data_IF_836741757358
#
_entry.id   IF_836741757358
#
_cell.length_a   1.000
_cell.length_b   1.000
_cell.length_c   1.000
_cell.angle_alpha   90.00
_cell.angle_beta   90.00
_cell.angle_gamma   90.00
#
_symmetry.space_group_name_H-M   'P 1'
#
loop_
_entity.id
_entity.type
_entity.pdbx_description
1 polymer ?
#
# COMPACT_ATOMS: atom_id res chain seq x y z
N UNK A 1 8.85 25.58 -14.68
CA UNK A 1 8.97 23.89 -14.70
C UNK A 1 8.38 23.59 -16.04
N UNK A 2 9.15 22.53 -16.26
CA UNK A 2 8.32 21.64 -18.02
C UNK A 2 7.59 20.68 -17.61
N UNK A 3 5.98 21.41 -17.79
CA UNK A 3 4.64 20.20 -17.34
C UNK A 3 4.91 18.57 -18.20
N UNK A 4 5.43 19.51 -19.23
CA UNK A 4 5.81 17.47 -20.16
C UNK A 4 6.83 16.34 -19.32
N UNK A 5 7.88 17.00 -18.81
CA UNK A 5 9.25 16.43 -17.76
C UNK A 5 8.14 15.71 -16.53
N UNK A 6 7.16 17.04 -15.77
CA UNK A 6 6.57 16.31 -15.22
C UNK A 6 5.92 14.97 -15.14
N UNK A 7 5.00 15.35 -15.87
CA UNK A 7 3.79 13.99 -16.33
C UNK A 7 4.36 13.04 -17.02
N UNK A 8 5.81 13.15 -17.63
CA UNK A 8 6.65 11.61 -17.76
C UNK A 8 7.34 11.10 -16.38
N UNK A 9 7.58 12.13 -15.31
CA UNK A 9 8.59 11.39 -14.40
C UNK A 9 7.25 10.78 -13.42
N UNK A 10 6.10 11.46 -13.06
CA UNK A 10 4.86 10.56 -12.84
C UNK A 10 4.44 9.32 -12.98
N UNK A 11 4.55 9.45 -14.47
CA UNK A 11 4.05 8.36 -15.20
C UNK A 11 5.24 6.73 -15.12
N UNK A 12 6.97 7.33 -15.16
CA UNK A 12 7.78 6.20 -14.70
C UNK A 12 7.49 5.89 -13.37
N UNK A 13 7.44 6.80 -12.12
CA UNK A 13 7.11 6.63 -10.42
C UNK A 13 5.84 5.81 -11.00
N UNK A 14 4.82 6.02 -11.46
CA UNK A 14 3.38 4.93 -11.36
C UNK A 14 4.04 3.28 -12.05
N UNK A 15 4.69 3.77 -13.16
CA UNK A 15 5.29 1.93 -13.63
C UNK A 15 6.02 1.39 -12.69
N UNK A 16 6.80 2.04 -11.89
CA UNK A 16 7.76 1.18 -11.15
C UNK A 16 7.13 0.56 -9.73
N UNK A 17 6.08 1.61 -9.29
CA UNK A 17 5.28 1.27 -8.39
C UNK A 17 4.11 0.02 -8.48
N UNK A 18 3.90 0.44 -9.65
CA UNK A 18 2.67 -1.10 -10.11
C UNK A 18 2.63 -1.98 -9.14
N UNK A 19 3.64 -2.78 -9.21
CA UNK A 19 3.64 -4.09 -8.44
C UNK A 19 4.08 -3.68 -6.88
N UNK A 20 3.74 -2.71 -6.19
CA UNK A 20 3.65 -2.24 -4.51
C UNK A 20 2.39 -2.30 -3.82
N UNK A 21 2.23 -3.06 -2.86
CA UNK A 21 1.37 -3.04 -2.02
C UNK A 21 1.92 -2.16 -0.89
N UNK A 22 1.26 -1.36 0.21
CA UNK A 22 1.05 -0.58 1.30
C UNK A 22 0.23 -1.42 2.15
N UNK A 23 0.90 -2.03 3.37
CA UNK A 23 0.58 -2.20 4.32
C UNK A 23 0.85 -1.56 5.69
N UNK A 24 -0.56 -1.07 6.48
CA UNK A 24 -0.61 -0.48 7.43
C UNK A 24 -0.38 -0.74 8.73
N UNK A 25 -0.72 -0.48 10.05
CA UNK A 25 -0.84 -0.88 10.97
C UNK A 25 -0.16 -2.05 11.63
N UNK A 26 1.06 -2.29 10.82
CA UNK A 26 1.95 -3.74 11.67
C UNK A 26 2.20 -3.08 12.27
N UNK A 27 2.83 -3.90 13.77
CA UNK A 27 3.41 -3.71 14.91
C UNK A 27 5.11 -3.35 13.91
N UNK A 28 5.43 -2.62 14.82
CA UNK A 28 6.98 -2.40 14.44
C UNK A 28 8.07 -2.94 15.84
N UNK A 29 9.05 -4.20 15.39
CA UNK A 29 9.96 -4.69 16.46
C UNK A 29 11.67 -3.92 16.08
N UNK A 30 12.72 -4.20 16.76
CA UNK A 30 13.89 -3.46 16.82
C UNK A 30 14.36 -4.07 15.68
N UNK A 31 13.88 -5.83 15.39
CA UNK A 31 15.00 -6.60 14.64
C UNK A 31 13.74 -7.24 13.89
N UNK A 32 12.97 -6.69 12.93
CA UNK A 32 11.96 -7.28 12.66
C UNK A 32 12.54 -8.00 10.83
N UNK A 33 11.99 -8.90 10.49
CA UNK A 33 11.66 -9.33 9.31
C UNK A 33 10.76 -9.04 8.42
N UNK A 34 10.69 -8.17 7.88
CA UNK A 34 9.32 -7.46 7.07
C UNK A 34 8.50 -8.16 6.25
N UNK A 35 9.35 -9.14 5.65
CA UNK A 35 8.91 -10.98 4.64
C UNK A 35 8.10 -11.66 5.51
N UNK A 36 8.62 -11.60 6.32
CA UNK A 36 7.99 -12.95 7.48
C UNK A 36 6.92 -12.03 7.55
N UNK A 37 6.70 -11.56 8.74
CA UNK A 37 5.43 -10.30 9.09
C UNK A 37 4.48 -10.46 7.87
N UNK A 38 4.46 -10.02 6.37
CA UNK A 38 3.89 -10.22 5.82
C UNK A 38 3.18 -11.73 5.09
N UNK A 39 4.10 -12.58 4.97
CA UNK A 39 4.27 -13.69 5.06
C UNK A 39 2.72 -14.67 5.81
N UNK A 40 2.78 -14.37 7.26
CA UNK A 40 2.35 -14.09 8.69
C UNK A 40 0.60 -13.68 8.65
N UNK A 41 0.75 -12.36 8.37
CA UNK A 41 -0.31 -11.74 7.82
C UNK A 41 -1.37 -12.15 7.28
N UNK A 42 -0.73 -12.62 5.68
CA UNK A 42 -1.37 -13.15 4.53
C UNK A 42 -2.00 -14.50 4.56
N UNK A 43 -1.21 -14.94 5.39
CA UNK A 43 -1.35 -17.21 5.44
C UNK A 43 -0.80 -17.39 3.77
N UNK A 44 0.05 -17.06 3.62
CA UNK A 44 0.33 -17.19 2.12
C UNK A 44 1.88 -17.49 2.10
N UNK A 45 2.69 -17.53 3.13
CA UNK A 45 4.45 -17.83 2.77
C UNK A 45 4.51 -19.09 1.21
N UNK A 46 3.74 -19.66 0.51
CA UNK A 46 3.92 -20.34 -0.25
C UNK A 46 2.93 -20.27 -1.58
N UNK A 47 1.99 -19.06 -1.28
CA UNK A 47 1.29 -18.79 -2.40
C UNK A 47 1.43 -17.38 -3.22
N UNK A 48 2.89 -16.74 -3.11
CA UNK A 48 3.17 -15.01 -2.98
C UNK A 48 4.74 -14.76 -3.14
N UNK A 49 4.92 -14.44 -4.19
CA UNK A 49 6.66 -14.32 -4.34
C UNK A 49 7.26 -12.85 -4.14
N UNK A 50 7.48 -12.55 -2.79
CA UNK A 50 7.56 -10.98 -2.95
C UNK A 50 9.05 -10.92 -2.81
N UNK A 51 9.41 -9.73 -3.99
CA UNK A 51 10.87 -9.40 -4.32
C UNK A 51 11.48 -8.42 -3.21
N UNK A 52 10.76 -7.41 -2.37
CA UNK A 52 11.71 -6.82 -1.48
C UNK A 52 10.30 -6.35 -0.54
N UNK A 53 10.24 -6.60 0.75
CA UNK A 53 9.96 -5.70 1.69
C UNK A 53 10.49 -5.19 2.55
N UNK A 54 9.73 -3.59 2.58
CA UNK A 54 10.63 -2.77 4.01
C UNK A 54 10.28 -1.77 4.60
N UNK A 55 9.78 -1.26 5.73
CA UNK A 55 9.28 -0.22 6.46
C UNK A 55 9.74 1.28 5.58
N UNK A 56 8.87 2.09 5.26
CA UNK A 56 8.63 4.00 4.71
C UNK A 56 8.66 4.94 5.44
N UNK A 57 9.60 5.86 5.56
CA UNK A 57 9.77 6.69 6.38
C UNK A 57 10.54 6.74 7.82
N UNK A 58 11.34 8.02 8.26
CA UNK A 58 11.97 7.92 9.46
C UNK A 58 11.29 7.31 10.57
N UNK A 59 11.56 6.76 11.33
CA UNK A 59 11.28 6.42 12.84
C UNK A 59 11.50 7.11 13.79
N UNK A 60 10.52 7.66 14.48
CA UNK A 60 10.65 8.76 15.46
C UNK A 60 9.89 8.46 16.93
N UNK A 61 10.93 8.34 17.46
CA UNK A 61 10.20 8.59 19.39
C UNK A 61 8.40 8.90 19.17
N UNK A 62 8.29 9.84 18.96
CA UNK A 62 7.03 10.44 19.07
C UNK A 62 6.31 9.60 18.52
N UNK A 63 6.64 8.84 17.52
CA UNK A 63 5.07 8.51 16.58
C UNK A 63 4.30 7.32 17.12
N UNK A 64 2.91 7.43 17.38
CA UNK A 64 2.28 6.98 17.97
C UNK A 64 1.57 5.74 17.11
N UNK A 65 1.98 5.41 15.65
CA UNK A 65 1.07 4.77 14.67
C UNK A 65 2.85 4.27 13.43
N UNK A 66 2.53 2.79 13.81
CA UNK A 66 3.91 2.16 12.85
C UNK A 66 3.66 2.67 11.55
N UNK A 67 5.36 2.83 11.07
CA UNK A 67 4.97 3.27 9.54
C UNK A 67 4.99 1.60 8.97
N UNK A 68 4.04 2.36 7.51
CA UNK A 68 3.64 1.20 6.97
C UNK A 68 4.99 0.57 6.14
N UNK A 69 4.09 -0.76 5.26
CA UNK A 69 5.49 -1.32 4.81
C UNK A 69 5.02 -1.56 3.39
N UNK A 70 5.94 -1.21 3.04
CA UNK A 70 6.38 -1.07 1.29
C UNK A 70 6.23 -2.95 0.80
N UNK A 71 5.82 -3.30 -0.10
CA UNK A 71 5.54 -5.02 -0.07
C UNK A 71 5.92 -4.84 -2.19
N UNK A 72 7.34 -5.20 -2.40
CA UNK A 72 6.86 -5.41 -3.90
C UNK A 72 7.01 -6.41 -4.10
N UNK A 73 5.93 -6.82 -5.01
CA UNK A 73 5.97 -8.76 -5.20
C UNK A 73 6.63 -8.77 -6.89
N UNK A 74 7.12 -10.11 -6.98
CA UNK A 74 7.54 -10.50 -8.61
C UNK A 74 6.62 -10.30 -9.44
N UNK A 75 5.15 -10.69 -9.42
CA UNK A 75 4.25 -10.49 -10.16
C UNK A 75 3.27 -10.07 -9.74
N UNK A 76 2.67 -9.59 -10.64
CA UNK A 76 1.31 -8.28 -10.93
C UNK A 76 0.29 -9.45 -10.44
N UNK A 77 0.20 -10.35 -10.69
CA UNK A 77 -1.04 -10.94 -10.21
C UNK A 77 -0.90 -11.93 -8.77
N UNK A 78 0.11 -12.04 -8.16
CA UNK A 78 0.39 -12.07 -6.55
C UNK A 78 -0.24 -10.70 -6.13
N UNK A 79 0.54 -9.78 -6.53
CA UNK A 79 0.27 -8.26 -6.09
C UNK A 79 -1.83 -8.55 -6.33
N UNK A 80 -1.72 -8.84 -7.29
CA UNK A 80 -3.76 -8.27 -7.01
C UNK A 80 -4.40 -9.33 -6.47
N UNK A 81 -4.10 -10.87 -6.56
CA UNK A 81 -4.34 -11.94 -5.93
C UNK A 81 -4.69 -11.00 -4.03
N UNK A 82 -3.67 -10.58 -3.53
CA UNK A 82 -3.44 -10.18 -2.18
C UNK A 82 -4.47 -8.95 -1.84
N UNK A 83 -4.41 -7.94 -3.29
CA UNK A 83 -5.41 -6.76 -2.58
C UNK A 83 -6.90 -6.98 -2.95
N UNK A 84 -7.36 -7.96 -4.04
CA UNK A 84 -8.57 -8.74 -3.56
C UNK A 84 -8.52 -8.96 -2.61
N UNK A 85 -7.75 -9.87 -1.78
CA UNK A 85 -8.30 -10.70 -0.93
C UNK A 85 -8.15 -9.78 0.66
N UNK A 86 -7.57 -9.05 0.22
CA UNK A 86 -7.73 -7.45 1.53
C UNK A 86 -8.89 -7.50 2.38
N UNK A 87 -10.21 -7.65 1.89
CA UNK A 87 -11.21 -7.60 2.18
C UNK A 87 -11.81 -8.76 3.94
N UNK A 88 -10.64 -9.98 3.31
CA UNK A 88 -10.36 -10.98 4.58
C UNK A 88 -9.81 -10.25 5.74
N UNK A 89 -9.08 -9.35 5.73
CA UNK A 89 -8.37 -8.95 6.52
C UNK A 89 -9.61 -7.44 7.71
N UNK A 90 -10.77 -7.71 7.11
CA UNK A 90 -11.94 -6.91 7.42
C UNK A 90 -12.21 -7.26 8.94
N UNK A 91 -12.26 -6.35 9.76
CA UNK A 91 -12.06 -6.61 11.53
C UNK A 91 -10.57 -6.54 12.05
N UNK A 92 -9.38 -7.22 11.03
CA UNK A 92 -7.82 -6.85 12.21
C UNK A 92 -8.03 -5.04 11.71
N UNK A 93 -6.76 -4.37 12.57
CA UNK A 93 -6.68 -2.92 12.18
C UNK A 93 -5.70 -2.97 11.07
N UNK A 94 -5.33 -3.74 10.24
CA UNK A 94 -4.63 -4.11 9.27
C UNK A 94 -5.15 -3.39 8.23
N UNK A 95 -4.31 -2.02 7.31
CA UNK A 95 -4.75 -1.82 6.12
C UNK A 95 -3.94 -2.11 4.46
N UNK A 96 -4.65 -2.51 3.52
CA UNK A 96 -3.70 -3.17 1.98
C UNK A 96 -4.41 -1.71 1.35
N UNK A 97 -3.76 -1.42 1.04
CA UNK A 97 -3.55 -0.12 -0.14
C UNK A 97 -2.41 -0.89 -1.09
N UNK A 98 -2.86 -0.15 -2.51
CA UNK A 98 -1.49 0.24 -3.91
C UNK A 98 -0.70 1.36 -3.34
N UNK A 99 0.63 1.44 -4.08
CA UNK A 99 1.27 2.56 -3.42
C UNK A 99 1.62 3.25 -4.81
N UNK A 100 0.57 4.42 -4.49
CA UNK A 100 0.98 5.81 -5.47
C UNK A 100 2.15 6.80 -5.40
N UNK A 101 2.84 7.27 -6.77
CA UNK A 101 3.70 8.59 -6.46
C UNK A 101 2.68 9.39 -5.81
N UNK A 102 3.90 10.55 -4.63
CA UNK A 102 3.14 11.33 -3.55
C UNK A 102 2.20 12.04 -4.60
N UNK A 103 2.44 12.76 -6.22
CA UNK A 103 1.51 13.40 -6.96
C UNK A 103 0.10 13.07 -7.29
N UNK A 104 0.20 11.69 -7.67
CA UNK A 104 -1.65 10.55 -7.43
C UNK A 104 -1.71 10.63 -5.99
N UNK A 105 -1.16 10.46 -5.07
CA UNK A 105 -1.56 10.66 -3.82
C UNK A 105 -2.35 11.52 -3.07
N UNK A 106 -1.80 12.44 -3.57
CA UNK A 106 -2.30 13.87 -3.55
C UNK A 106 -3.46 14.19 -3.82
N UNK A 107 -3.56 14.09 -4.95
CA UNK A 107 -5.21 13.97 -5.93
C UNK A 107 -6.39 13.18 -5.37
N UNK A 108 -5.71 11.53 -4.88
CA UNK A 108 -6.25 10.86 -4.68
C UNK A 108 -7.14 11.52 -2.89
N UNK A 109 -5.96 12.44 -2.61
CA UNK A 109 -6.83 12.84 -0.76
C UNK A 109 -7.69 13.92 -0.78
N UNK A 110 -7.66 14.61 -1.95
CA UNK A 110 -8.87 15.26 -2.28
C UNK A 110 -10.49 14.65 -2.62
N UNK A 111 -10.61 13.51 -3.28
CA UNK A 111 -11.01 12.65 -3.80
C UNK A 111 -11.45 12.02 -2.55
N UNK A 112 -11.27 11.44 -1.07
CA UNK A 112 -11.39 10.75 -0.35
C UNK A 112 -12.59 11.42 0.14
N UNK A 113 -12.87 12.71 0.24
CA UNK A 113 -14.09 13.00 1.13
C UNK A 113 -15.23 12.75 0.36
N UNK A 114 -15.51 13.19 -1.07
CA UNK A 114 -16.84 12.69 -1.90
C UNK A 114 -16.51 10.98 -2.06
N UNK A 115 -15.35 10.53 -1.83
CA UNK A 115 -15.94 8.61 -2.21
C UNK A 115 -16.51 8.24 -0.47
N UNK A 116 -16.29 8.63 0.06
CA UNK A 116 -17.16 8.72 1.75
C UNK A 116 -18.40 8.83 1.55
N UNK A 117 -18.75 10.15 1.20
CA UNK A 117 -20.03 10.54 0.83
C UNK A 117 -20.79 9.69 -0.36
N UNK A 118 -20.28 9.29 -1.15
CA UNK A 118 -21.13 8.19 -2.19
C UNK A 118 -21.30 7.33 -1.60
N UNK A 119 -20.18 6.55 -0.74
CA UNK A 119 -20.36 5.25 -0.18
C UNK A 119 -21.71 5.07 1.22
N UNK A 120 -21.84 6.36 1.58
CA UNK A 120 -23.13 6.53 2.84
C UNK A 120 -24.21 6.75 2.20
N UNK A 121 -23.79 6.99 0.57
CA UNK A 121 -25.10 7.39 -0.17
C UNK A 121 -25.67 5.96 -0.93
N UNK A 122 -24.67 4.62 -0.53
CA UNK A 122 -25.29 3.63 -1.29
C UNK A 122 -24.38 3.29 -2.53
N UNK A 123 -23.96 3.95 -3.07
CA UNK A 123 -23.00 3.64 -4.04
C UNK A 123 -21.58 3.26 -4.31
N UNK A 124 -21.59 2.08 -5.37
CA UNK A 124 -20.64 1.19 -5.21
C UNK A 124 -19.34 2.31 -6.09
N UNK A 125 -18.75 2.45 -5.07
CA UNK A 125 -16.97 3.12 -5.92
C UNK A 125 -16.35 1.66 -6.03
N UNK A 126 -15.60 1.88 -7.04
CA UNK A 126 -14.64 1.20 -7.88
C UNK A 126 -13.26 2.00 -8.01
#
# INVERSE_FOLDING_TARGET
MNRRLQESVVDLKARSMRDNLRFFNVKEDEKENTTEKIYDILDARNKVNIDRSHRVGRKRVSQRKPRPIVVKFNYFQDREQVRQNARKLKGSRIGISEQFPEEIEKIRQTLYPEMKKAKAQGHRIR
#
